data_IF_770380967743
#
_entry.id   IF_770380967743
#
_cell.length_a   1.000
_cell.length_b   1.000
_cell.length_c   1.000
_cell.angle_alpha   90.00
_cell.angle_beta   90.00
_cell.angle_gamma   90.00
#
_symmetry.space_group_name_H-M   'P 1'
#
loop_
_entity.id
_entity.type
_entity.pdbx_description
1 polymer ?
#
# COMPACT_ATOMS: atom_id res chain seq x y z
N UNK A 1 -1.52 -36.49 -16.72
CA UNK A 1 -2.46 -35.45 -16.84
C UNK A 1 -4.21 -35.63 -16.93
N UNK A 2 -4.44 -36.76 -17.46
CA UNK A 2 -5.74 -37.21 -18.03
C UNK A 2 -6.47 -37.84 -16.80
N UNK A 3 -6.21 -37.69 -16.04
CA UNK A 3 -6.89 -38.43 -14.43
C UNK A 3 -8.21 -37.20 -13.92
N UNK A 4 -7.90 -36.12 -14.69
CA UNK A 4 -9.13 -34.55 -14.02
C UNK A 4 -9.75 -34.47 -15.36
N UNK A 5 -10.89 -34.75 -16.06
CA UNK A 5 -11.75 -34.78 -17.27
C UNK A 5 -11.82 -33.51 -17.48
N UNK A 6 -12.61 -32.03 -16.89
CA UNK A 6 -12.91 -31.09 -16.84
C UNK A 6 -11.68 -30.25 -16.06
N UNK A 7 -11.42 -28.91 -16.72
CA UNK A 7 -10.43 -28.51 -15.48
C UNK A 7 -11.11 -26.95 -16.60
N UNK A 8 -11.52 -26.17 -16.11
CA UNK A 8 -11.74 -24.87 -16.06
C UNK A 8 -10.90 -23.90 -15.40
N UNK A 9 -11.17 -22.66 -16.29
CA UNK A 9 -10.26 -21.82 -15.90
C UNK A 9 -11.15 -20.69 -14.61
N UNK A 10 -11.25 -19.43 -14.30
CA UNK A 10 -12.05 -18.27 -13.99
C UNK A 10 -12.37 -17.65 -14.83
N UNK A 11 -12.21 -17.37 -15.79
CA UNK A 11 -12.86 -16.38 -17.20
C UNK A 11 -13.92 -17.29 -17.26
N UNK A 12 -15.11 -16.29 -17.53
CA UNK A 12 -16.17 -17.08 -18.11
C UNK A 12 -16.29 -16.59 -19.66
N UNK A 13 -16.74 -17.62 -20.51
CA UNK A 13 -17.05 -17.27 -22.39
C UNK A 13 -18.46 -16.62 -22.07
N UNK A 14 -18.66 -15.99 -23.60
CA UNK A 14 -20.07 -15.20 -24.26
C UNK A 14 -21.02 -15.59 -23.21
N UNK A 15 -21.65 -17.17 -22.76
CA UNK A 15 -22.69 -17.47 -22.70
C UNK A 15 -22.38 -17.54 -21.02
N UNK A 16 -21.47 -17.12 -20.46
CA UNK A 16 -21.44 -17.76 -18.78
C UNK A 16 -20.93 -18.84 -18.30
N UNK A 17 -20.34 -19.74 -19.28
CA UNK A 17 -19.79 -20.47 -18.98
C UNK A 17 -18.02 -20.76 -18.93
N UNK A 18 -17.95 -21.37 -18.01
CA UNK A 18 -15.99 -21.19 -17.58
C UNK A 18 -15.35 -21.80 -18.58
N UNK A 19 -14.11 -20.89 -18.68
CA UNK A 19 -13.70 -21.39 -20.57
C UNK A 19 -12.91 -22.50 -20.14
N UNK A 20 -12.31 -23.78 -20.49
CA UNK A 20 -11.47 -24.72 -20.58
C UNK A 20 -10.18 -23.72 -20.30
N UNK A 21 -9.68 -24.62 -19.27
CA UNK A 21 -8.18 -24.30 -18.76
C UNK A 21 -7.11 -24.95 -19.75
N UNK A 22 -6.40 -24.20 -20.22
CA UNK A 22 -5.15 -24.62 -21.04
C UNK A 22 -4.46 -25.29 -20.56
N UNK A 23 -4.47 -26.94 -20.42
CA UNK A 23 -3.95 -27.61 -20.21
C UNK A 23 -1.52 -27.65 -20.34
N UNK A 24 -1.78 -26.96 -21.47
CA UNK A 24 0.02 -26.54 -21.81
C UNK A 24 0.42 -25.78 -21.14
N UNK A 25 -0.40 -25.12 -19.74
CA UNK A 25 0.17 -23.97 -19.22
C UNK A 25 0.43 -24.95 -17.87
N UNK A 26 0.12 -26.47 -17.53
CA UNK A 26 0.12 -26.89 -16.23
C UNK A 26 1.29 -28.00 -16.66
N UNK A 27 2.74 -27.20 -16.21
CA UNK A 27 4.09 -28.23 -15.95
C UNK A 27 4.64 -27.87 -14.54
N UNK A 28 5.89 -28.31 -14.50
CA UNK A 28 6.73 -28.62 -13.17
C UNK A 28 6.97 -27.00 -12.83
N UNK A 29 7.59 -26.35 -13.41
CA UNK A 29 7.95 -24.87 -13.43
C UNK A 29 7.22 -24.07 -13.28
N UNK A 30 5.69 -23.83 -13.62
CA UNK A 30 4.09 -23.03 -13.28
C UNK A 30 4.31 -23.43 -11.90
N UNK A 31 4.38 -24.53 -11.57
CA UNK A 31 3.69 -24.82 -10.09
C UNK A 31 5.48 -24.32 -9.11
N UNK A 32 6.03 -24.12 -9.41
CA UNK A 32 7.46 -23.36 -8.62
C UNK A 32 7.34 -22.01 -8.65
N UNK A 33 6.59 -21.73 -9.95
CA UNK A 33 6.67 -19.77 -10.25
C UNK A 33 5.39 -20.02 -9.24
N UNK A 34 4.15 -20.23 -9.28
CA UNK A 34 3.37 -19.85 -7.98
C UNK A 34 3.47 -19.89 -6.69
N UNK A 35 4.11 -21.11 -6.37
CA UNK A 35 4.86 -20.75 -4.80
C UNK A 35 5.42 -19.91 -4.84
N UNK A 36 6.44 -19.25 -5.84
CA UNK A 36 7.62 -18.37 -5.12
C UNK A 36 6.66 -17.04 -5.26
N UNK A 37 5.96 -16.79 -6.05
CA UNK A 37 4.80 -15.29 -6.07
C UNK A 37 3.97 -15.31 -5.22
N UNK A 38 3.88 -16.46 -4.52
CA UNK A 38 2.55 -16.30 -3.57
C UNK A 38 3.57 -15.76 -2.36
N UNK A 39 4.44 -16.24 -2.22
CA UNK A 39 5.29 -16.01 -1.07
C UNK A 39 5.98 -14.86 -0.89
N UNK A 40 6.27 -14.33 -2.29
CA UNK A 40 6.99 -13.00 -2.48
C UNK A 40 5.52 -12.03 -2.30
N UNK A 41 4.71 -12.31 -2.26
CA UNK A 41 3.20 -11.60 -2.09
C UNK A 41 2.70 -11.75 -1.03
N UNK A 42 3.34 -12.83 0.05
CA UNK A 42 3.35 -12.68 1.48
C UNK A 42 3.93 -11.86 1.87
N UNK A 43 4.87 -11.35 0.92
CA UNK A 43 6.15 -10.28 1.68
C UNK A 43 7.28 -10.86 2.79
N UNK A 44 7.21 -11.88 2.27
CA UNK A 44 8.37 -12.64 3.08
C UNK A 44 9.86 -12.32 3.04
N UNK A 45 10.87 -12.04 3.52
CA UNK A 45 12.11 -11.18 3.33
C UNK A 45 12.75 -12.01 2.05
N UNK A 46 13.27 -11.56 1.12
CA UNK A 46 13.96 -11.79 -0.19
C UNK A 46 15.50 -12.59 0.28
N UNK A 47 16.40 -12.72 1.43
CA UNK A 47 16.81 -13.92 1.42
C UNK A 47 16.19 -14.76 2.02
N UNK A 48 15.54 -14.73 2.55
CA UNK A 48 14.67 -16.05 3.28
C UNK A 48 13.78 -17.11 2.42
N UNK A 49 13.25 -16.14 1.54
CA UNK A 49 12.80 -16.89 0.01
C UNK A 49 14.05 -16.96 -0.88
N UNK A 50 15.10 -16.62 -1.01
CA UNK A 50 15.91 -17.17 -1.91
C UNK A 50 16.50 -18.61 -1.06
N UNK A 51 16.79 -18.18 0.35
CA UNK A 51 16.84 -19.72 0.57
C UNK A 51 15.79 -20.94 0.34
N UNK A 52 14.64 -20.23 0.74
CA UNK A 52 13.64 -21.46 0.40
C UNK A 52 13.94 -22.15 -0.87
N UNK A 53 14.65 -21.08 -2.00
CA UNK A 53 14.26 -21.78 -3.06
C UNK A 53 15.50 -22.19 -3.66
N UNK A 54 16.65 -22.43 -3.00
CA UNK A 54 17.93 -23.12 -3.24
C UNK A 54 18.56 -21.97 -4.42
N UNK A 55 18.13 -20.58 -4.02
CA UNK A 55 18.36 -19.67 -5.31
C UNK A 55 19.76 -19.49 -5.12
N UNK A 56 20.88 -19.49 -6.14
CA UNK A 56 22.40 -19.31 -5.65
C UNK A 56 22.58 -17.60 -6.05
N UNK A 57 21.69 -16.51 -6.53
CA UNK A 57 21.45 -15.90 -6.84
C UNK A 57 20.12 -14.92 -6.24
N UNK A 58 20.53 -13.64 -5.48
CA UNK A 58 19.17 -13.09 -5.15
C UNK A 58 18.53 -12.06 -6.21
N UNK A 59 19.11 -12.09 -7.78
CA UNK A 59 18.62 -11.42 -8.54
C UNK A 59 17.57 -12.26 -9.00
N UNK A 60 17.75 -13.92 -9.08
CA UNK A 60 16.98 -14.85 -9.46
C UNK A 60 15.49 -14.83 -8.43
N UNK A 61 15.64 -14.43 -7.32
CA UNK A 61 14.83 -14.39 -6.61
C UNK A 61 14.20 -12.83 -6.67
N UNK A 62 14.24 -12.40 -6.51
CA UNK A 62 14.04 -10.51 -6.94
C UNK A 62 13.19 -10.61 -7.98
N UNK A 63 13.12 -11.33 -8.81
CA UNK A 63 12.46 -11.65 -10.54
C UNK A 63 10.85 -11.79 -9.74
N UNK A 64 10.33 -12.20 -8.98
CA UNK A 64 9.14 -12.74 -8.00
C UNK A 64 8.61 -11.15 -7.59
N UNK A 65 9.65 -10.51 -7.30
CA UNK A 65 9.64 -8.71 -6.79
C UNK A 65 9.62 -8.08 -7.49
N UNK A 66 9.42 -8.10 -8.49
CA UNK A 66 9.02 -6.57 -9.33
C UNK A 66 7.55 -6.79 -9.48
N UNK A 67 7.45 -5.54 -9.37
CA UNK A 67 5.54 -5.06 -10.40
C UNK A 67 5.81 -5.01 -11.84
N UNK A 68 5.05 -5.18 -12.42
CA UNK A 68 5.37 -4.80 -14.13
C UNK A 68 4.56 -3.49 -14.54
N UNK A 69 4.60 -2.71 -15.28
CA UNK A 69 4.05 -1.71 -16.08
C UNK A 69 2.66 -2.12 -15.94
N UNK A 70 2.33 -3.11 -16.46
CA UNK A 70 0.77 -3.76 -16.87
C UNK A 70 0.35 -3.47 -15.20
N UNK A 71 0.78 -4.39 -14.53
CA UNK A 71 0.38 -4.83 -13.14
C UNK A 71 0.30 -3.24 -12.75
N UNK A 72 0.98 -2.59 -12.33
CA UNK A 72 0.82 -1.38 -12.03
C UNK A 72 -0.44 -0.34 -12.54
N UNK A 73 -0.92 -0.46 -13.55
CA UNK A 73 -1.55 0.38 -14.36
C UNK A 73 -2.84 -0.61 -14.03
N UNK A 74 -3.24 -1.87 -14.17
CA UNK A 74 -4.70 -2.36 -13.20
C UNK A 74 -4.67 -2.07 -11.95
N UNK A 75 -3.70 -2.14 -11.06
CA UNK A 75 -4.30 -1.49 -9.95
C UNK A 75 -4.26 -0.10 -9.41
N UNK A 76 -3.67 0.73 -10.48
CA UNK A 76 -4.04 1.96 -10.52
C UNK A 76 -5.42 2.16 -10.85
N UNK A 77 -6.07 1.35 -11.81
CA UNK A 77 -7.53 1.56 -12.38
C UNK A 77 -8.48 1.06 -11.73
N UNK A 78 -8.49 -0.37 -10.83
CA UNK A 78 -9.06 -0.43 -9.63
C UNK A 78 -9.26 0.44 -8.84
N UNK A 79 -7.98 1.19 -8.22
CA UNK A 79 -7.76 1.92 -6.92
C UNK A 79 -8.32 3.45 -6.69
N UNK A 80 -8.28 3.98 -8.38
CA UNK A 80 -8.19 5.27 -8.55
C UNK A 80 -9.90 6.01 -8.06
N UNK A 81 -10.96 5.04 -8.25
CA UNK A 81 -12.19 5.11 -8.19
C UNK A 81 -12.97 5.39 -6.46
N UNK A 82 -11.26 4.42 -5.50
CA UNK A 82 -11.76 4.75 -4.10
C UNK A 82 -11.03 5.76 -3.57
N UNK A 83 -10.56 6.84 -4.27
CA UNK A 83 -10.05 7.68 -3.49
C UNK A 83 -11.00 8.49 -2.79
N UNK A 84 -10.85 8.89 -1.65
CA UNK A 84 -11.41 10.06 -0.93
C UNK A 84 -10.35 11.41 -0.51
N UNK A 85 -11.22 12.37 -0.07
CA UNK A 85 -10.75 13.96 0.09
C UNK A 85 -10.63 13.42 1.37
N UNK A 86 -10.20 14.64 2.17
CA UNK A 86 -9.46 14.74 3.75
C UNK A 86 -10.61 14.26 4.59
N UNK A 87 -12.27 14.71 4.24
CA UNK A 87 -13.33 14.69 4.95
C UNK A 87 -13.83 13.06 5.10
N UNK A 88 -13.08 12.16 4.16
CA UNK A 88 -14.06 10.89 3.61
C UNK A 88 -14.68 10.98 2.70
N UNK A 89 -14.88 11.93 1.67
CA UNK A 89 -15.86 11.79 0.08
C UNK A 89 -15.32 11.62 -0.34
N UNK A 90 -15.99 10.72 -1.31
CA UNK A 90 -15.41 10.01 -2.74
C UNK A 90 -14.42 11.33 -3.30
N UNK A 91 -13.72 10.91 -3.83
CA UNK A 91 -13.22 12.13 -4.62
C UNK A 91 -12.11 11.26 -5.89
N UNK A 92 -12.69 10.23 -6.63
CA UNK A 92 -12.33 9.55 -7.64
C UNK A 92 -11.28 10.35 -8.66
N UNK A 93 -10.07 10.02 -9.03
CA UNK A 93 -9.32 10.53 -10.07
C UNK A 93 -9.68 9.79 -11.28
N UNK A 94 -9.64 10.73 -12.57
CA UNK A 94 -10.70 10.44 -14.01
C UNK A 94 -9.74 10.03 -14.57
N UNK A 95 -8.55 9.26 -14.61
CA UNK A 95 -8.09 8.27 -14.75
C UNK A 95 -6.35 8.12 -14.38
N UNK A 96 -5.82 6.72 -15.11
CA UNK A 96 -4.81 6.24 -14.72
C UNK A 96 -3.65 7.26 -15.16
N UNK A 97 -3.88 8.25 -15.81
CA UNK A 97 -2.71 9.14 -16.48
C UNK A 97 -3.01 10.17 -15.37
N UNK A 98 -4.28 10.72 -14.83
CA UNK A 98 -4.33 11.81 -14.00
C UNK A 98 -3.89 11.05 -12.35
N UNK A 99 -4.14 9.64 -11.99
CA UNK A 99 -3.40 9.25 -10.73
C UNK A 99 -1.96 9.36 -11.04
N UNK A 100 -1.74 9.39 -11.94
CA UNK A 100 0.60 8.95 -12.26
C UNK A 100 0.64 10.62 -12.19
N UNK A 101 -0.16 11.27 -13.11
CA UNK A 101 0.41 12.58 -12.73
C UNK A 101 0.17 13.65 -12.01
N UNK A 102 -0.92 13.23 -11.24
CA UNK A 102 -1.38 13.57 -9.97
C UNK A 102 -1.48 13.51 -8.85
N UNK A 103 -0.65 12.17 -8.46
CA UNK A 103 -0.19 11.46 -7.31
C UNK A 103 0.82 12.01 -7.08
N UNK A 104 1.78 12.60 -6.27
CA UNK A 104 3.02 12.33 -5.49
C UNK A 104 2.61 11.92 -4.50
N UNK A 105 3.33 10.24 -4.18
CA UNK A 105 3.31 9.32 -3.06
C UNK A 105 3.67 10.58 -1.97
N UNK A 106 2.96 10.81 -0.95
CA UNK A 106 3.01 11.38 0.24
C UNK A 106 3.05 10.44 1.24
N UNK A 107 3.70 10.41 2.28
CA UNK A 107 4.02 9.22 3.04
C UNK A 107 2.93 8.45 3.78
N UNK A 108 1.42 9.05 3.65
CA UNK A 108 0.25 8.03 4.08
C UNK A 108 -1.03 8.85 2.86
N UNK A 109 -0.70 9.12 1.51
CA UNK A 109 -1.37 9.34 0.89
C UNK A 109 -0.93 9.65 -0.72
N UNK A 110 -2.27 10.55 -1.66
CA UNK A 110 -1.82 10.59 -2.71
C UNK A 110 -1.91 12.48 -2.43
N UNK A 111 -1.34 13.61 -3.37
CA UNK A 111 -1.33 15.15 -2.84
C UNK A 111 -1.38 15.07 -4.55
N UNK A 112 -2.39 15.93 -4.66
CA UNK A 112 -3.42 16.73 -5.93
C UNK A 112 -2.85 18.03 -6.76
N UNK A 113 -1.91 18.56 -5.22
CA UNK A 113 -1.88 19.96 -5.73
C UNK A 113 -0.60 20.26 -7.13
N UNK A 114 -0.59 20.55 -7.67
CA UNK A 114 -0.15 20.99 -9.02
C UNK A 114 1.46 21.47 -8.82
N UNK A 115 1.44 22.58 -7.78
CA UNK A 115 2.90 22.74 -7.62
C UNK A 115 3.66 21.90 -6.76
N UNK A 116 3.45 20.80 -5.98
CA UNK A 116 3.95 19.95 -5.21
C UNK A 116 3.92 19.06 -5.75
N UNK A 117 3.49 18.28 -6.82
CA UNK A 117 3.00 17.33 -7.44
C UNK A 117 4.54 17.49 -8.79
N UNK A 118 4.21 18.70 -8.89
CA UNK A 118 5.93 18.92 -9.96
C UNK A 118 6.95 18.97 -9.82
N UNK A 119 7.10 19.55 -8.06
CA UNK A 119 8.38 19.40 -7.76
C UNK A 119 8.28 17.96 -6.93
N UNK A 120 7.40 16.98 -7.23
CA UNK A 120 7.85 15.59 -6.75
C UNK A 120 7.84 15.40 -5.53
N UNK A 121 7.00 16.11 -4.65
CA UNK A 121 6.22 16.58 -3.04
C UNK A 121 7.48 16.89 -2.69
N UNK A 122 8.27 17.67 -2.88
CA UNK A 122 9.97 17.90 -2.04
C UNK A 122 9.14 19.94 -1.64
N UNK A 123 7.96 20.36 -2.23
CA UNK A 123 7.79 21.58 -1.65
C UNK A 123 6.44 21.65 -1.16
N UNK A 124 6.21 21.06 -0.14
CA UNK A 124 4.84 20.77 0.43
C UNK A 124 4.91 22.34 1.71
N UNK A 125 4.73 23.73 1.37
CA UNK A 125 4.69 24.33 2.90
C UNK A 125 4.07 23.88 4.44
N UNK A 126 3.02 23.10 4.27
CA UNK A 126 2.57 22.35 5.66
C UNK A 126 3.15 20.67 5.48
N UNK A 127 4.49 20.77 5.42
CA UNK A 127 4.98 19.22 5.37
C UNK A 127 4.54 18.66 6.18
N UNK A 128 3.86 17.02 6.15
CA UNK A 128 3.34 16.11 7.29
C UNK A 128 2.01 16.46 7.46
N UNK A 129 1.54 17.52 7.27
CA UNK A 129 0.07 18.51 7.40
C UNK A 129 -1.34 17.50 6.25
N UNK A 130 -0.82 16.35 5.58
CA UNK A 130 -1.73 15.79 4.90
C UNK A 130 -3.35 15.78 4.90
N UNK A 131 -3.85 15.37 6.20
CA UNK A 131 -5.03 15.47 6.30
C UNK A 131 -5.51 16.67 7.28
N UNK A 132 -5.04 17.88 7.32
CA UNK A 132 -5.38 19.07 7.40
C UNK A 132 -5.39 19.62 5.42
N UNK A 133 -5.23 19.10 4.74
CA UNK A 133 -4.73 19.50 2.98
C UNK A 133 -6.32 19.30 2.39
N UNK A 134 -6.69 20.14 1.69
CA UNK A 134 -7.83 20.05 0.86
C UNK A 134 -7.38 19.16 -0.38
N UNK A 135 -5.95 19.26 -0.50
CA UNK A 135 -5.27 18.57 -1.56
C UNK A 135 -4.86 16.71 -1.61
N UNK A 136 -4.93 16.47 -0.48
CA UNK A 136 -4.87 14.94 0.09
C UNK A 136 -6.15 13.67 -0.78
N UNK A 137 -5.91 13.32 -1.00
CA UNK A 137 -6.17 12.09 -1.91
C UNK A 137 -5.74 10.67 -1.71
N UNK A 138 -6.19 10.26 -0.01
CA UNK A 138 -5.68 9.11 0.05
C UNK A 138 -6.70 8.08 -0.53
N UNK A 139 -6.10 6.53 -1.07
CA UNK A 139 -6.85 5.06 -1.26
C UNK A 139 -6.79 4.42 -0.55
N UNK A 140 -7.05 3.11 -0.73
CA UNK A 140 -7.29 2.18 0.05
C UNK A 140 -5.72 1.08 0.44
N UNK A 141 -4.82 1.19 -0.56
CA UNK A 141 -3.76 1.28 -0.58
C UNK A 141 -2.99 2.19 0.64
N UNK A 142 -3.36 3.02 1.29
CA UNK A 142 -2.70 3.90 1.82
C UNK A 142 -3.03 3.81 3.60
N UNK A 143 -4.31 3.26 3.49
CA UNK A 143 -4.59 2.33 4.81
C UNK A 143 -4.07 1.63 5.86
N UNK A 144 -3.05 0.68 5.53
CA UNK A 144 -2.34 0.17 7.01
C UNK A 144 -1.48 1.57 7.17
N UNK A 145 -0.73 2.31 6.17
CA UNK A 145 0.34 3.32 6.40
C UNK A 145 -0.48 4.71 7.57
N UNK A 146 -1.86 4.76 7.12
CA UNK A 146 -2.46 5.61 8.18
C UNK A 146 -2.66 5.09 9.03
N UNK A 147 -3.23 3.99 9.46
CA UNK A 147 -3.66 3.34 10.59
C UNK A 147 -2.09 3.36 11.61
N UNK A 148 -0.70 2.70 10.72
CA UNK A 148 0.34 3.10 11.59
C UNK A 148 0.52 4.71 11.70
N UNK A 149 0.18 5.28 11.52
CA UNK A 149 0.54 7.02 11.91
C UNK A 149 -0.66 7.36 13.07
N UNK A 150 -1.84 6.81 12.80
CA UNK A 150 -2.52 6.59 14.04
C UNK A 150 -1.95 6.70 15.44
N UNK A 151 -1.16 5.27 15.10
CA UNK A 151 -1.11 4.68 16.18
C UNK A 151 0.45 5.40 16.41
N UNK A 152 0.95 6.15 16.07
CA UNK A 152 2.12 6.91 15.64
C UNK A 152 1.76 8.05 16.96
N UNK A 153 0.92 8.49 16.46
CA UNK A 153 0.56 10.10 16.61
C UNK A 153 -0.60 9.88 18.08
N UNK A 154 -0.57 8.83 18.44
CA UNK A 154 -1.58 8.91 19.79
C UNK A 154 -0.54 8.14 20.92
N UNK A 155 0.71 7.52 20.64
CA UNK A 155 1.82 7.62 21.55
C UNK A 155 2.88 8.93 21.91
N UNK A 156 2.65 9.89 20.83
CA UNK A 156 3.11 10.62 20.70
C UNK A 156 2.96 11.99 21.54
N UNK A 157 1.48 12.00 21.23
CA UNK A 157 0.32 13.01 22.15
C UNK A 157 0.43 12.45 23.33
N UNK A 158 0.40 11.54 23.59
CA UNK A 158 0.86 10.73 25.46
C UNK A 158 1.95 11.27 25.85
N UNK A 159 3.04 11.28 24.98
CA UNK A 159 4.28 12.02 25.28
C UNK A 159 4.32 13.50 25.87
N UNK A 160 3.92 14.06 24.77
CA UNK A 160 3.63 15.22 24.46
C UNK A 160 2.74 16.30 25.69
N UNK A 161 2.05 15.02 26.55
CA UNK A 161 1.22 15.18 27.89
C UNK A 161 1.92 15.60 28.66
N UNK A 162 3.14 14.56 29.20
CA UNK A 162 3.94 13.60 30.24
C UNK A 162 4.89 15.03 30.01
N UNK A 163 5.43 15.55 28.79
CA UNK A 163 6.46 16.87 28.71
C UNK A 163 5.96 18.08 29.09
N UNK A 164 4.61 18.24 29.23
CA UNK A 164 4.00 19.38 29.90
C UNK A 164 4.49 20.32 28.70
N UNK A 165 3.91 19.72 27.07
CA UNK A 165 4.12 20.40 25.71
C UNK A 165 2.74 21.17 25.98
N UNK A 166 2.67 22.27 24.89
CA UNK A 166 2.39 23.76 24.83
C UNK A 166 0.68 23.48 24.36
N UNK A 167 -0.28 23.88 24.65
CA UNK A 167 -1.36 23.87 24.16
C UNK A 167 -1.91 23.57 22.83
N UNK A 168 -1.13 24.50 21.95
CA UNK A 168 -1.45 24.26 20.32
C UNK A 168 -0.29 23.06 20.43
N UNK A 169 0.64 22.41 20.60
CA UNK A 169 1.14 20.91 20.33
C UNK A 169 -0.31 19.79 20.30
N UNK A 170 -0.31 20.04 21.66
CA UNK A 170 -1.25 19.17 21.90
C UNK A 170 -2.68 19.14 21.01
N UNK A 171 -3.35 20.09 20.76
CA UNK A 171 -4.30 20.31 19.95
C UNK A 171 -4.53 20.26 18.55
N UNK A 172 -3.24 20.38 18.09
CA UNK A 172 -2.51 19.72 16.62
C UNK A 172 -2.63 18.85 16.46
N UNK A 173 -2.12 17.39 17.97
CA UNK A 173 -2.03 15.96 17.54
C UNK A 173 -3.37 15.48 17.76
N UNK A 174 -4.21 15.69 18.34
CA UNK A 174 -5.73 15.48 18.70
C UNK A 174 -6.42 15.50 17.37
N UNK A 175 -6.39 16.86 16.68
CA UNK A 175 -7.05 16.74 15.53
C UNK A 175 -6.40 16.16 14.29
N UNK A 176 -4.58 16.20 14.23
CA UNK A 176 -4.30 15.42 13.17
C UNK A 176 -4.90 13.87 13.74
N UNK A 177 -5.24 12.92 14.93
CA UNK A 177 -5.50 12.09 15.06
C UNK A 177 -7.08 11.93 14.25
N UNK A 178 -8.05 12.76 15.00
CA UNK A 178 -9.11 12.80 14.30
C UNK A 178 -9.47 12.87 13.03
N UNK A 179 -8.81 13.96 12.08
CA UNK A 179 -8.63 13.93 10.68
C UNK A 179 -8.13 12.53 10.54
N UNK A 180 -7.45 11.89 10.38
CA UNK A 180 -6.77 10.50 10.09
C UNK A 180 -8.14 9.64 10.37
N UNK A 181 -8.43 9.64 11.56
CA UNK A 181 -9.28 8.48 12.44
C UNK A 181 -10.62 8.55 11.32
N UNK A 182 -10.85 9.97 10.92
CA UNK A 182 -12.61 10.07 9.90
C UNK A 182 -11.99 9.19 8.78
N UNK A 183 -11.06 9.67 7.93
CA UNK A 183 -10.60 8.59 6.68
C UNK A 183 -10.56 7.30 7.17
N UNK A 184 -9.80 6.60 7.45
CA UNK A 184 -9.95 5.26 8.07
C UNK A 184 -10.97 4.79 7.87
N UNK A 185 -11.85 5.21 9.28
CA UNK A 185 -13.56 4.67 9.23
C UNK A 185 -13.76 4.58 8.14
N UNK A 186 -13.94 5.78 6.89
CA UNK A 186 -14.76 5.92 5.87
C UNK A 186 -14.09 4.76 5.10
N UNK A 187 -13.17 4.37 4.49
CA UNK A 187 -12.66 3.97 3.63
C UNK A 187 -13.10 2.32 4.14
N UNK A 188 -12.86 2.04 5.37
CA UNK A 188 -13.09 0.81 6.33
C UNK A 188 -14.91 0.56 5.83
N UNK A 189 -15.17 1.18 6.05
CA UNK A 189 -16.83 1.50 5.83
C UNK A 189 -17.31 1.28 4.52
N UNK A 190 -16.42 1.81 3.65
CA UNK A 190 -16.42 1.28 2.16
C UNK A 190 -16.04 0.32 1.81
N UNK A 191 -15.00 -0.30 2.03
CA UNK A 191 -14.79 -2.02 1.46
C UNK A 191 -15.17 -2.96 2.37
N UNK A 192 -15.82 -2.60 3.66
CA UNK A 192 -16.99 -3.42 4.32
C UNK A 192 -18.53 -3.88 3.56
N UNK A 193 -18.69 -2.38 2.83
CA UNK A 193 -19.49 -2.58 2.05
C UNK A 193 -19.51 -3.12 0.25
N UNK A 194 -18.46 -3.43 0.34
CA UNK A 194 -18.38 -4.16 -1.16
C UNK A 194 -18.92 -5.76 -1.13
N UNK A 195 -18.73 -6.08 -1.95
CA UNK A 195 -19.16 -7.82 -2.54
C UNK A 195 -17.49 -8.14 -2.12
N UNK A 196 -17.46 -9.43 -1.72
CA UNK A 196 -16.41 -10.37 -1.36
C UNK A 196 -15.71 -10.18 -2.68
N UNK A 197 -15.96 -10.11 -4.02
CA UNK A 197 -15.14 -10.50 -5.11
C UNK A 197 -14.53 -8.75 -4.76
N UNK A 198 -15.31 -7.53 -5.32
CA UNK A 198 -14.88 -6.55 -5.66
C UNK A 198 -13.61 -6.15 -4.36
N UNK A 199 -14.18 -6.71 -2.96
CA UNK A 199 -13.39 -6.44 -1.87
C UNK A 199 -11.62 -7.09 -2.31
N UNK A 200 -11.67 -8.56 -2.49
CA UNK A 200 -10.63 -9.22 -2.89
C UNK A 200 -9.68 -8.38 -4.03
N UNK A 201 -10.69 -7.71 -5.15
CA UNK A 201 -9.74 -7.18 -5.96
C UNK A 201 -9.20 -6.07 -5.96
N UNK A 202 -9.71 -5.27 -4.80
CA UNK A 202 -9.03 -3.43 -4.39
C UNK A 202 -7.80 -3.94 -3.32
N UNK A 203 -8.10 -5.25 -2.78
CA UNK A 203 -7.24 -5.79 -1.31
C UNK A 203 -5.74 -6.46 -2.11
N UNK A 204 -5.64 -6.79 -3.59
CA UNK A 204 -5.29 -7.50 -4.27
C UNK A 204 -4.25 -5.83 -4.74
N UNK A 205 -5.22 -5.00 -5.25
CA UNK A 205 -4.40 -3.94 -5.89
C UNK A 205 -4.02 -3.37 -5.56
N UNK A 206 -4.05 -3.45 -3.71
CA UNK A 206 -3.93 -2.26 -3.25
C UNK A 206 -2.20 -2.92 -2.72
N UNK A 207 -2.11 -3.95 -2.77
CA UNK A 207 -0.70 -4.97 -1.99
C UNK A 207 -0.04 -4.77 -3.51
N UNK A 208 -0.38 -4.22 -4.51
CA UNK A 208 0.64 -4.04 -5.87
C UNK A 208 1.22 -2.48 -5.60
N UNK A 209 0.19 -1.85 -5.26
CA UNK A 209 0.46 -0.26 -5.21
C UNK A 209 1.89 -0.20 -3.68
N UNK A 210 1.48 -0.91 -2.81
CA UNK A 210 2.27 -0.84 -1.51
C UNK A 210 3.34 -1.55 -1.90
N UNK A 211 3.56 -2.24 -2.58
CA UNK A 211 4.81 -3.08 -2.99
C UNK A 211 5.68 -2.15 -3.92
N UNK A 212 5.16 -1.34 -4.45
CA UNK A 212 5.84 -0.13 -5.46
C UNK A 212 6.37 1.04 -4.89
N UNK A 213 5.64 1.55 -3.63
CA UNK A 213 6.14 2.59 -2.87
C UNK A 213 7.60 1.56 -2.23
N UNK A 214 7.18 0.40 -1.26
CA UNK A 214 8.60 0.20 -0.98
C UNK A 214 9.50 -0.12 -1.54
N UNK A 215 9.77 -0.70 -3.05
CA UNK A 215 10.69 -0.92 -3.66
C UNK A 215 11.52 0.63 -4.09
N UNK A 216 10.80 1.55 -4.19
CA UNK A 216 10.99 3.33 -4.37
C UNK A 216 11.63 3.83 -3.16
N UNK A 217 11.11 3.03 -2.32
CA UNK A 217 11.81 3.31 -0.74
C UNK A 217 13.06 3.01 -0.76
N UNK A 218 13.67 2.02 -0.97
CA UNK A 218 14.55 1.22 -0.64
C UNK A 218 15.69 1.84 -1.88
N UNK A 219 14.85 2.54 -3.35
CA UNK A 219 15.83 3.22 -4.21
C UNK A 219 15.80 4.45 -3.97
N UNK A 220 15.15 4.91 -2.76
CA UNK A 220 14.88 6.54 -2.43
C UNK A 220 15.84 6.81 -1.32
N UNK A 221 17.01 8.12 -0.88
CA UNK A 221 17.41 8.32 0.10
C UNK A 221 16.85 7.92 1.17
N UNK A 222 16.91 6.69 2.11
CA UNK A 222 16.80 6.67 3.38
C UNK A 222 16.43 7.81 3.93
N UNK A 223 15.37 7.90 4.48
CA UNK A 223 14.70 8.98 5.26
C UNK A 223 15.36 8.29 6.75
N UNK A 224 16.56 9.79 7.20
CA UNK A 224 17.33 9.22 8.31
C UNK A 224 16.56 8.67 9.35
N UNK A 225 17.61 7.59 10.29
CA UNK A 225 16.74 7.08 11.51
C UNK A 225 15.97 8.29 11.87
N UNK A 226 14.88 7.95 12.80
CA UNK A 226 14.38 7.68 14.05
C UNK A 226 15.01 7.26 14.95
N UNK A 227 15.33 8.54 15.89
CA UNK A 227 16.55 8.01 17.00
C UNK A 227 15.47 6.77 17.90
N UNK A 228 16.49 5.70 17.72
CA UNK A 228 15.92 4.75 18.57
C UNK A 228 16.07 5.03 19.91
N UNK A 229 15.15 5.22 21.17
CA UNK A 229 15.83 5.55 22.28
C UNK A 229 16.35 3.51 22.71
N UNK A 230 17.75 3.76 23.26
CA UNK A 230 18.48 2.39 23.53
C UNK A 230 17.72 2.70 25.18
N UNK A 231 17.43 1.27 25.45
CA UNK A 231 17.12 0.43 26.53
C UNK A 231 18.00 0.86 27.19
N UNK A 232 18.17 1.78 28.23
CA UNK A 232 19.11 1.56 29.51
C UNK A 232 19.53 0.74 29.84
N UNK A 233 21.06 -0.29 29.35
CA UNK A 233 21.76 -0.82 30.00
C UNK A 233 21.48 -1.34 31.65
N UNK A 234 20.90 -2.02 32.35
CA UNK A 234 21.40 -1.80 33.51
C UNK A 234 22.76 -2.50 33.77
N UNK A 235 23.36 -1.51 34.13
CA UNK A 235 25.28 -1.55 34.52
C UNK A 235 24.75 -2.39 36.12
N UNK A 236 24.90 -3.90 35.99
CA UNK A 236 25.08 -3.89 37.28
C UNK A 236 26.82 -3.79 37.64
N UNK A 237 26.43 -3.32 38.84
CA UNK A 237 27.69 -3.37 39.93
C UNK A 237 26.90 -2.84 41.35
#
# INVERSE_FOLDING_TARGET
MDSIPILDSEELGPDGTPLPFGRTKIFPYAFRHTFCQRYADAGIPLHVHQSLMDHRSADTTSAYYSVSKKMKREAVDTLQVHAVDRHGHPAPMASAEAYEVRSVAVPWGNCVEPSNVKAGGKACPIRFQCPGCSSYRPDPSHLPSIEDQVRSLKANLEVARAMGAAGYTVKGLEGEIADYQTVVTTMRAKLESMSDEERREVEEASKILRRLRADAAISGPVALPMPVIRSAREDGR
#
